data_IF_269112195528
#
_entry.id   IF_269112195528
#
_cell.length_a   1.000
_cell.length_b   1.000
_cell.length_c   1.000
_cell.angle_alpha   90.00
_cell.angle_beta   90.00
_cell.angle_gamma   90.00
#
_symmetry.space_group_name_H-M   'P 1'
#
loop_
_entity.id
_entity.type
_entity.pdbx_description
1 polymer ?
#
# COMPACT_ATOMS: atom_id res chain seq x y z
N UNK A 1 18.40 -55.22 -13.87
CA UNK A 1 17.21 -54.22 -14.03
C UNK A 1 17.46 -53.04 -13.37
N UNK A 2 17.35 -51.49 -13.84
CA UNK A 2 18.12 -50.88 -13.01
C UNK A 2 17.05 -50.16 -13.14
N UNK A 3 16.31 -49.88 -11.35
CA UNK A 3 15.50 -49.30 -10.86
C UNK A 3 15.49 -47.35 -10.85
N UNK A 4 15.61 -47.09 -12.04
CA UNK A 4 15.31 -45.37 -11.78
C UNK A 4 14.15 -45.13 -10.43
N UNK A 5 14.75 -44.64 -9.34
CA UNK A 5 13.72 -44.01 -8.43
C UNK A 5 13.81 -42.38 -9.37
N UNK A 6 13.30 -42.23 -9.60
CA UNK A 6 12.54 -40.88 -9.71
C UNK A 6 12.34 -40.23 -8.41
N UNK A 7 13.38 -39.39 -8.03
CA UNK A 7 12.97 -38.83 -6.91
C UNK A 7 12.32 -36.80 -8.10
N UNK A 8 10.99 -36.96 -7.35
CA UNK A 8 10.02 -35.79 -7.63
C UNK A 8 10.45 -35.48 -6.43
N UNK A 9 11.66 -34.32 -6.94
CA UNK A 9 11.57 -33.05 -5.94
C UNK A 9 10.45 -32.08 -6.16
N UNK A 10 9.44 -32.35 -5.79
CA UNK A 10 8.22 -31.20 -5.36
C UNK A 10 9.04 -29.37 -4.36
N UNK A 11 9.43 -28.89 -5.69
CA UNK A 11 10.29 -28.01 -5.32
C UNK A 11 8.75 -26.76 -5.27
N UNK A 12 8.45 -26.72 -4.23
CA UNK A 12 7.49 -25.91 -3.34
C UNK A 12 7.91 -24.33 -3.93
N UNK A 13 7.41 -23.90 -4.75
CA UNK A 13 7.49 -22.44 -4.92
C UNK A 13 6.51 -21.83 -4.01
N UNK A 14 7.81 -21.62 -2.51
CA UNK A 14 6.86 -20.48 -1.59
C UNK A 14 6.70 -18.88 -2.84
N UNK A 15 5.60 -18.74 -3.29
CA UNK A 15 5.48 -17.62 -3.58
C UNK A 15 5.26 -16.35 -2.29
N UNK A 16 6.72 -15.11 -1.77
CA UNK A 16 6.35 -15.12 -1.11
C UNK A 16 5.31 -13.68 -1.71
N UNK A 17 4.44 -13.89 -0.92
CA UNK A 17 3.11 -11.90 -1.19
C UNK A 17 3.95 -11.21 -0.40
N UNK A 18 4.86 -10.49 -1.23
CA UNK A 18 5.53 -9.15 -0.49
C UNK A 18 4.66 -8.62 0.03
N UNK A 19 4.27 -7.91 1.43
CA UNK A 19 2.91 -7.19 2.22
C UNK A 19 3.51 -5.83 1.56
N UNK A 20 3.25 -5.03 0.66
CA UNK A 20 3.69 -3.62 0.26
C UNK A 20 3.35 -3.12 1.09
N UNK A 21 5.06 -2.66 1.97
CA UNK A 21 4.68 -1.92 2.98
C UNK A 21 4.73 -0.30 2.42
N UNK A 22 4.54 1.03 3.01
CA UNK A 22 4.84 2.39 1.96
C UNK A 22 5.73 2.80 3.13
N UNK A 23 6.77 3.46 2.75
CA UNK A 23 7.77 3.64 3.77
C UNK A 23 7.84 5.43 4.13
N UNK A 24 7.95 6.19 5.11
CA UNK A 24 7.69 7.27 5.10
C UNK A 24 8.57 7.85 5.88
N UNK A 25 9.03 8.86 5.90
CA UNK A 25 9.87 9.62 6.35
C UNK A 25 9.12 10.26 7.92
N UNK A 26 9.61 9.80 8.91
CA UNK A 26 9.36 10.69 10.28
C UNK A 26 9.05 11.98 10.41
N UNK A 27 8.08 12.74 11.08
CA UNK A 27 8.02 13.83 10.81
C UNK A 27 8.43 14.40 11.99
N UNK A 28 8.89 15.65 12.13
CA UNK A 28 9.52 16.48 13.31
C UNK A 28 8.80 16.05 14.40
N UNK A 29 9.22 16.07 16.12
CA UNK A 29 8.95 15.87 17.27
C UNK A 29 7.78 17.08 16.81
N UNK A 30 6.41 15.95 17.62
CA UNK A 30 5.04 16.77 18.14
C UNK A 30 3.92 17.07 16.37
N UNK A 31 4.48 16.33 15.70
CA UNK A 31 3.97 16.12 14.37
C UNK A 31 3.53 14.79 14.40
N UNK A 32 2.45 14.51 13.72
CA UNK A 32 2.12 13.25 13.66
C UNK A 32 1.75 12.85 11.98
N UNK A 33 1.82 14.09 10.76
CA UNK A 33 1.52 13.93 9.62
C UNK A 33 2.61 13.40 8.91
N UNK A 34 2.29 12.21 7.97
CA UNK A 34 2.72 11.77 7.11
C UNK A 34 2.73 11.38 5.90
N UNK A 35 3.79 11.87 5.01
CA UNK A 35 3.24 11.81 3.29
C UNK A 35 2.77 13.01 2.54
N UNK A 36 2.54 12.76 1.40
CA UNK A 36 2.00 14.10 0.88
C UNK A 36 0.87 13.07 -0.02
N UNK A 37 -0.39 13.93 -0.54
CA UNK A 37 -1.17 13.79 -1.84
C UNK A 37 -0.28 13.27 -2.92
N UNK A 38 -1.17 12.28 -4.03
CA UNK A 38 -0.33 12.70 -5.54
C UNK A 38 -0.64 12.70 -6.21
N UNK A 39 -0.58 13.11 -7.25
CA UNK A 39 -2.15 13.54 -8.42
C UNK A 39 -1.04 12.12 -9.73
N UNK A 40 -2.11 11.40 -10.24
CA UNK A 40 -2.00 10.59 -11.32
C UNK A 40 -2.76 10.73 -12.89
N UNK A 41 -2.51 10.70 -13.79
CA UNK A 41 -3.22 10.40 -15.05
C UNK A 41 -3.97 9.18 -15.25
N UNK A 42 -5.05 8.65 -15.66
CA UNK A 42 -5.47 7.57 -15.93
C UNK A 42 -4.72 7.47 -17.38
N UNK A 43 -4.59 6.44 -17.89
CA UNK A 43 -3.60 6.10 -19.14
C UNK A 43 -4.55 5.86 -20.07
N UNK A 44 -4.27 5.95 -21.09
CA UNK A 44 -5.02 5.94 -22.34
C UNK A 44 -5.54 4.47 -23.21
N UNK A 45 -6.78 4.00 -23.34
CA UNK A 45 -7.02 2.69 -23.25
C UNK A 45 -7.16 1.91 -21.94
N UNK A 46 -7.47 3.10 -21.03
CA UNK A 46 -7.29 2.39 -19.46
C UNK A 46 -9.05 0.89 -19.95
N UNK A 47 -8.46 -0.12 -18.95
CA UNK A 47 -9.41 -1.25 -18.72
C UNK A 47 -9.23 -2.10 -17.31
N UNK A 48 -8.53 -1.37 -16.61
CA UNK A 48 -8.42 -1.22 -14.97
C UNK A 48 -9.17 -0.31 -14.36
N UNK A 49 -10.10 -1.33 -13.06
CA UNK A 49 -10.73 -0.08 -12.54
C UNK A 49 -10.20 0.53 -10.90
N UNK A 50 -10.67 1.41 -10.26
CA UNK A 50 -10.30 2.60 -9.56
C UNK A 50 -9.69 1.24 -8.52
N UNK A 51 -9.93 -0.02 -8.13
CA UNK A 51 -8.99 -0.84 -7.17
C UNK A 51 -8.06 -0.75 -7.69
N UNK A 52 -7.38 -1.46 -9.09
CA UNK A 52 -6.46 -1.44 -9.33
C UNK A 52 -5.07 -0.47 -9.33
N UNK A 53 -5.81 0.86 -9.34
CA UNK A 53 -5.31 2.29 -9.14
C UNK A 53 -4.62 2.04 -7.67
N UNK A 54 -5.74 2.14 -7.13
CA UNK A 54 -5.74 2.01 -5.26
C UNK A 54 -4.28 0.78 -4.96
N UNK A 55 -4.90 -0.66 -5.17
CA UNK A 55 -3.99 -1.37 -4.80
C UNK A 55 -2.43 -0.71 -5.71
N UNK A 56 -2.09 -0.35 -6.48
CA UNK A 56 -0.78 0.07 -6.93
C UNK A 56 -0.24 1.16 -6.08
N UNK A 57 -0.52 1.78 -5.29
CA UNK A 57 -0.18 2.79 -4.43
C UNK A 57 -0.82 2.34 -3.22
N UNK A 58 -0.62 0.89 -2.59
CA UNK A 58 -0.99 0.73 -1.28
C UNK A 58 -2.23 1.38 -0.79
N UNK A 59 -3.13 1.96 -1.23
CA UNK A 59 -4.41 2.66 -1.07
C UNK A 59 -5.54 1.99 -0.72
N UNK A 60 -6.76 1.76 0.28
CA UNK A 60 -7.97 1.53 0.21
C UNK A 60 -8.82 1.78 -0.73
N UNK A 61 -9.81 1.43 -1.33
CA UNK A 61 -10.45 1.46 -2.58
C UNK A 61 -11.51 3.25 -1.73
N UNK A 62 -12.04 3.25 -0.52
CA UNK A 62 -12.27 4.13 0.27
C UNK A 62 -11.63 5.43 0.27
N UNK A 63 -10.83 5.17 0.47
CA UNK A 63 -9.71 6.17 0.70
C UNK A 63 -9.95 7.09 -0.91
N UNK A 64 -9.47 6.06 -1.65
CA UNK A 64 -9.71 6.62 -3.54
C UNK A 64 -10.85 7.25 -3.71
N UNK A 65 -11.89 6.85 -3.36
CA UNK A 65 -13.08 6.69 -3.36
C UNK A 65 -13.38 8.89 -3.06
N UNK A 66 -13.48 9.34 -1.66
CA UNK A 66 -13.14 9.75 -1.23
C UNK A 66 -13.09 11.40 -1.68
N UNK A 67 -10.87 10.73 -2.16
CA UNK A 67 -10.43 11.86 -2.61
C UNK A 67 -10.84 12.38 -4.21
N UNK A 68 -11.62 10.99 -4.60
CA UNK A 68 -11.87 11.44 -6.01
C UNK A 68 -13.60 11.33 -6.26
N UNK A 69 -14.31 12.56 -5.66
CA UNK A 69 -15.55 12.19 -5.85
C UNK A 69 -16.41 12.43 -7.23
N UNK A 70 -17.43 11.25 -8.17
CA UNK A 70 -17.47 11.13 -9.07
C UNK A 70 -16.85 10.54 -9.88
N UNK A 71 -15.67 9.64 -9.90
CA UNK A 71 -14.95 8.72 -10.71
C UNK A 71 -15.48 8.09 -10.70
N UNK A 72 -15.76 6.94 -11.85
CA UNK A 72 -16.23 5.86 -12.49
C UNK A 72 -15.25 4.73 -11.50
N UNK A 73 -15.83 3.91 -10.74
CA UNK A 73 -15.25 2.89 -9.89
C UNK A 73 -14.96 1.54 -10.67
N UNK A 74 -15.54 1.61 -11.87
CA UNK A 74 -15.51 0.48 -12.95
C UNK A 74 -14.51 0.37 -13.79
N UNK A 75 -14.30 1.22 -13.98
CA UNK A 75 -13.60 2.19 -15.64
C UNK A 75 -13.21 3.21 -15.36
N UNK A 76 -12.47 4.14 -14.79
CA UNK A 76 -11.93 5.22 -14.84
C UNK A 76 -11.72 5.84 -16.28
N UNK A 77 -12.03 6.62 -16.49
CA UNK A 77 -11.92 7.73 -17.96
C UNK A 77 -10.79 7.63 -17.92
N UNK A 78 -10.00 7.03 -19.14
CA UNK A 78 -8.77 7.79 -19.83
C UNK A 78 -8.73 9.50 -19.64
N UNK A 79 -7.29 9.69 -19.68
CA UNK A 79 -7.11 10.95 -19.55
C UNK A 79 -7.92 11.93 -17.84
N UNK A 80 -8.25 11.02 -17.00
CA UNK A 80 -9.33 11.74 -16.57
C UNK A 80 -8.02 11.83 -14.88
N UNK A 81 -7.44 12.86 -13.75
CA UNK A 81 -6.42 13.28 -13.24
C UNK A 81 -7.33 12.45 -11.91
N UNK A 82 -6.12 11.38 -11.36
CA UNK A 82 -6.47 11.05 -9.88
C UNK A 82 -6.09 11.74 -8.38
N UNK A 83 -6.33 11.65 -7.81
CA UNK A 83 -5.85 12.08 -6.54
C UNK A 83 -5.60 10.87 -5.94
N UNK A 84 -3.81 10.66 -5.37
CA UNK A 84 -3.88 9.46 -4.37
C UNK A 84 -3.46 10.27 -3.22
N UNK A 85 -4.12 9.55 -2.34
CA UNK A 85 -4.08 10.18 -0.33
C UNK A 85 -3.46 9.44 0.03
N UNK A 86 -1.60 9.93 -0.46
CA UNK A 86 -0.97 9.11 0.40
C UNK A 86 -0.25 10.20 1.29
N UNK A 87 -1.06 10.50 2.31
CA UNK A 87 -0.82 11.31 3.22
C UNK A 87 -2.23 10.67 4.93
N UNK A 88 -1.55 10.44 5.95
CA UNK A 88 -1.78 9.31 7.15
C UNK A 88 -1.88 10.62 8.35
N UNK A 89 -2.25 10.08 9.01
CA UNK A 89 -1.72 11.13 10.63
C UNK A 89 -1.63 9.64 11.50
N UNK A 90 -0.32 9.91 12.13
CA UNK A 90 0.71 8.87 12.69
C UNK A 90 -0.35 8.71 14.43
N UNK A 91 -0.26 7.51 14.59
CA UNK A 91 -1.13 7.28 15.76
C UNK A 91 -0.48 7.80 17.14
N UNK A 92 -1.42 8.18 17.99
CA UNK A 92 -0.71 9.48 19.11
C UNK A 92 0.31 8.17 20.15
N UNK A 93 1.24 7.38 19.59
CA UNK A 93 1.70 6.37 20.56
C UNK A 93 3.21 6.89 20.39
N UNK A 94 3.99 5.92 21.22
CA UNK A 94 5.52 5.98 21.11
C UNK A 94 5.79 5.45 19.75
N UNK A 95 6.87 5.73 19.24
CA UNK A 95 7.35 5.66 17.88
C UNK A 95 8.63 4.32 17.82
N UNK A 96 8.04 3.15 18.19
CA UNK A 96 8.86 2.14 18.60
C UNK A 96 8.11 0.64 18.44
N UNK A 97 8.91 0.06 17.42
CA UNK A 97 8.43 -1.16 17.21
C UNK A 97 7.25 -1.29 16.41
N UNK A 98 6.24 -1.92 16.90
CA UNK A 98 5.18 -1.81 16.02
C UNK A 98 3.54 -1.98 16.49
N UNK A 99 2.90 -1.36 16.07
CA UNK A 99 1.68 -0.13 16.51
C UNK A 99 0.79 -0.90 15.49
N UNK A 100 -0.68 -1.41 15.56
CA UNK A 100 -1.65 -2.09 15.30
C UNK A 100 -2.65 -1.08 15.75
N UNK A 101 -3.19 -0.43 14.88
CA UNK A 101 -4.74 0.26 14.98
C UNK A 101 -5.44 -0.33 13.69
N UNK A 102 -6.60 -1.44 15.00
CA UNK A 102 -7.42 -1.80 14.73
C UNK A 102 -8.40 -0.99 14.07
N UNK A 103 -9.12 0.32 14.16
CA UNK A 103 -9.93 1.42 13.63
C UNK A 103 -9.46 1.44 12.67
N UNK A 104 -7.73 1.93 11.93
CA UNK A 104 -7.80 2.13 10.53
C UNK A 104 -6.94 0.35 9.88
N UNK A 105 -7.43 -0.48 10.53
CA UNK A 105 -7.22 -1.74 9.70
C UNK A 105 -5.59 -1.50 9.29
N UNK A 106 -4.65 -0.77 9.93
CA UNK A 106 -3.30 -0.23 9.79
C UNK A 106 -2.11 -1.23 10.58
N UNK A 107 -1.10 -1.23 9.88
CA UNK A 107 0.10 -1.86 10.86
C UNK A 107 1.45 -0.81 10.56
N UNK A 108 1.71 -0.50 12.12
CA UNK A 108 2.98 0.60 11.93
C UNK A 108 3.63 0.70 12.19
N UNK A 109 5.11 -0.12 11.68
CA UNK A 109 6.50 -0.16 12.18
C UNK A 109 7.63 0.61 12.05
N UNK A 110 8.23 1.05 13.26
CA UNK A 110 9.19 2.33 13.48
C UNK A 110 10.51 1.66 13.62
N UNK A 111 11.20 1.07 12.79
CA UNK A 111 12.78 0.74 12.69
C UNK A 111 13.63 1.86 14.23
N UNK A 112 14.48 0.51 14.36
CA UNK A 112 15.32 1.14 15.86
C UNK A 112 15.94 2.43 15.34
N UNK A 113 16.44 2.56 13.99
CA UNK A 113 17.20 3.74 13.29
C UNK A 113 16.45 4.88 13.41
N UNK A 114 15.25 4.94 13.57
CA UNK A 114 14.37 6.02 14.12
C UNK A 114 14.15 7.29 13.27
N UNK A 115 14.18 7.01 12.06
CA UNK A 115 14.13 7.98 10.75
C UNK A 115 12.80 7.83 9.80
N UNK A 116 12.35 7.02 9.68
CA UNK A 116 10.96 6.37 8.89
C UNK A 116 10.29 5.48 9.25
N UNK A 117 8.74 5.47 9.11
CA UNK A 117 7.64 4.49 9.87
C UNK A 117 7.61 3.36 8.40
N UNK A 118 6.87 2.17 8.47
CA UNK A 118 6.81 1.78 7.32
C UNK A 118 5.01 1.12 7.51
N UNK A 119 4.51 1.12 6.86
CA UNK A 119 2.64 1.31 6.85
C UNK A 119 2.54 0.21 6.02
N UNK A 120 1.66 -0.62 6.77
CA UNK A 120 0.66 -1.82 5.81
C UNK A 120 -0.81 -1.37 6.32
#
# INVERSE_FOLDING_TARGET
MRRVKLLCSFIMLLTSQSALAVSYPLPPEGSRLVGSPLTITIPQNNTQPLEAFAAQYGQGLSNMLEANPGVDVFLPKSGTTLVVPQQLILPATVRNGIVINVAEMRLYYYPPEGTTVEVL
#
